data_IF_729411946772
#
_entry.id   IF_729411946772
#
_cell.length_a   1.000
_cell.length_b   1.000
_cell.length_c   1.000
_cell.angle_alpha   90.00
_cell.angle_beta   90.00
_cell.angle_gamma   90.00
#
_symmetry.space_group_name_H-M   'P 1'
#
loop_
_entity.id
_entity.type
_entity.pdbx_description
1 polymer ?
#
# COMPACT_ATOMS: atom_id res chain seq x y z
N UNK A 1 -12.16 9.43 70.17
CA UNK A 1 -11.58 10.67 69.87
C UNK A 1 -10.07 10.01 68.77
N UNK A 2 -9.96 10.68 67.52
CA UNK A 2 -8.93 10.36 66.96
C UNK A 2 -7.85 11.11 67.37
N UNK A 3 -6.37 11.05 66.44
CA UNK A 3 -6.27 12.27 65.62
C UNK A 3 -6.10 11.20 64.14
N UNK A 4 -6.78 11.97 63.05
CA UNK A 4 -6.44 12.17 61.65
C UNK A 4 -5.02 12.87 61.37
N UNK A 5 -4.95 12.35 60.14
CA UNK A 5 -3.39 12.94 59.31
C UNK A 5 -3.78 12.73 57.81
N UNK A 6 -3.89 14.06 57.34
CA UNK A 6 -3.98 14.26 55.92
C UNK A 6 -2.60 14.23 55.44
N UNK A 7 -2.61 13.31 54.23
CA UNK A 7 -1.60 13.60 53.42
C UNK A 7 -2.16 13.22 51.75
N UNK A 8 -1.57 14.70 50.84
CA UNK A 8 -2.55 14.77 50.19
C UNK A 8 -2.16 14.00 48.85
N UNK A 9 -2.50 13.72 47.30
CA UNK A 9 -2.35 12.93 46.29
C UNK A 9 -1.08 13.30 45.96
N UNK A 10 0.10 12.59 45.18
CA UNK A 10 0.88 13.09 44.50
C UNK A 10 0.64 12.92 42.85
N UNK A 11 0.77 14.55 42.88
CA UNK A 11 0.61 14.94 41.62
C UNK A 11 0.67 14.01 40.45
N UNK A 12 -0.26 13.50 39.70
CA UNK A 12 -0.29 12.55 38.37
C UNK A 12 0.58 13.90 37.53
N UNK A 13 1.49 13.43 36.87
CA UNK A 13 2.31 14.18 36.28
C UNK A 13 1.15 14.18 34.85
N UNK A 14 0.62 15.80 33.88
CA UNK A 14 -0.33 15.25 32.57
C UNK A 14 1.17 15.50 32.23
N UNK A 15 2.11 14.87 31.12
CA UNK A 15 2.65 14.78 30.39
C UNK A 15 2.05 13.44 29.06
N UNK A 16 2.04 13.87 28.13
CA UNK A 16 2.15 15.57 26.98
C UNK A 16 1.14 15.26 26.15
N UNK A 17 0.27 16.30 25.89
CA UNK A 17 -0.29 16.53 24.30
C UNK A 17 0.19 16.32 23.14
N UNK A 18 2.04 17.09 23.35
CA UNK A 18 2.57 16.71 22.25
C UNK A 18 3.17 15.11 21.77
N UNK A 19 2.95 14.06 21.81
CA UNK A 19 2.97 12.69 21.95
C UNK A 19 2.25 12.10 20.74
N UNK A 20 1.13 13.27 20.60
CA UNK A 20 0.17 12.44 19.76
C UNK A 20 0.81 12.58 17.83
N UNK A 21 0.73 13.96 17.53
CA UNK A 21 0.89 14.37 16.66
C UNK A 21 2.37 13.77 16.05
N UNK A 22 3.59 13.84 16.75
CA UNK A 22 5.07 13.01 16.71
C UNK A 22 4.21 11.61 16.43
N UNK A 23 3.58 10.31 17.21
CA UNK A 23 3.56 9.43 16.69
C UNK A 23 2.54 9.56 15.38
N UNK A 24 1.87 10.20 14.79
CA UNK A 24 1.37 9.92 13.66
C UNK A 24 2.35 10.13 12.74
N UNK A 25 3.26 11.05 12.67
CA UNK A 25 4.33 11.43 12.05
C UNK A 25 5.18 10.10 11.86
N UNK A 26 5.73 9.72 12.70
CA UNK A 26 6.39 8.37 12.90
C UNK A 26 5.37 7.54 12.24
N UNK A 27 4.49 6.67 12.43
CA UNK A 27 3.89 6.37 11.55
C UNK A 27 3.35 6.49 10.50
N UNK A 28 3.13 7.60 9.79
CA UNK A 28 3.38 7.78 8.45
C UNK A 28 4.62 7.72 7.51
N UNK A 29 6.01 7.50 8.56
CA UNK A 29 7.42 7.71 7.79
C UNK A 29 7.06 6.21 7.74
N UNK A 30 7.34 5.56 8.90
CA UNK A 30 7.45 4.16 8.75
C UNK A 30 6.66 3.56 7.43
N UNK A 31 5.77 3.76 7.74
CA UNK A 31 4.53 3.49 6.12
C UNK A 31 4.92 3.49 5.06
N UNK A 32 5.41 5.08 4.66
CA UNK A 32 5.77 5.30 3.63
C UNK A 32 7.72 4.94 3.29
N UNK A 33 8.33 4.33 3.99
CA UNK A 33 9.33 3.63 3.83
C UNK A 33 9.02 2.54 3.26
N UNK A 34 8.25 1.59 3.23
CA UNK A 34 8.18 0.53 2.75
C UNK A 34 7.97 0.23 1.82
N UNK A 35 7.37 1.08 0.52
CA UNK A 35 7.94 0.96 -0.94
C UNK A 35 9.68 1.14 -1.37
N UNK A 36 10.03 1.50 -0.54
CA UNK A 36 11.79 1.78 -0.39
C UNK A 36 12.35 0.13 0.38
N UNK A 37 11.73 -0.04 1.46
CA UNK A 37 12.35 -1.60 1.83
C UNK A 37 11.78 -2.51 1.09
N UNK A 38 10.71 -2.82 -0.03
CA UNK A 38 10.33 -3.83 -1.10
C UNK A 38 11.40 -3.23 -2.22
N UNK A 39 11.63 -2.25 -2.48
CA UNK A 39 12.90 -2.40 -3.83
C UNK A 39 14.02 -3.02 -3.21
N UNK A 40 14.52 -2.46 -2.21
CA UNK A 40 15.91 -3.25 -1.49
C UNK A 40 15.56 -4.91 -1.19
N UNK A 41 14.39 -5.38 -0.63
CA UNK A 41 14.09 -6.80 -0.54
C UNK A 41 14.03 -7.49 -2.08
N UNK A 42 13.81 -7.09 -2.85
CA UNK A 42 13.18 -7.50 -4.43
C UNK A 42 14.58 -7.77 -4.81
N UNK A 43 15.65 -6.71 -4.72
CA UNK A 43 16.68 -6.57 -5.33
C UNK A 43 17.59 -7.69 -4.50
N UNK A 44 17.61 -8.01 -3.25
CA UNK A 44 18.42 -8.93 -2.68
C UNK A 44 17.92 -10.14 -2.40
N UNK A 45 16.90 -10.58 -3.89
CA UNK A 45 15.85 -11.90 -3.48
C UNK A 45 15.77 -12.12 -4.99
N UNK A 46 16.69 -13.26 -5.59
CA UNK A 46 16.89 -13.23 -6.94
C UNK A 46 15.30 -14.15 -7.44
N UNK A 47 15.23 -15.27 -6.43
CA UNK A 47 13.68 -16.09 -6.33
C UNK A 47 12.65 -14.92 -7.58
N UNK A 48 12.56 -13.57 -7.19
CA UNK A 48 11.16 -12.53 -7.54
C UNK A 48 11.83 -12.21 -9.16
N UNK A 49 13.07 -12.11 -9.44
CA UNK A 49 13.46 -11.95 -10.88
C UNK A 49 12.27 -12.70 -12.20
N UNK A 50 12.65 -13.48 -12.04
CA UNK A 50 11.73 -14.46 -13.03
C UNK A 50 10.20 -13.90 -13.48
N UNK A 51 9.11 -13.50 -12.25
CA UNK A 51 8.11 -13.00 -12.31
C UNK A 51 7.71 -11.50 -13.24
N UNK A 52 9.22 -10.99 -13.31
CA UNK A 52 9.57 -9.51 -13.94
C UNK A 52 9.87 -9.55 -15.38
N UNK A 53 10.97 -10.57 -15.43
CA UNK A 53 11.39 -10.90 -16.49
C UNK A 53 10.87 -10.90 -17.94
N UNK A 54 10.15 -11.78 -17.66
CA UNK A 54 8.81 -11.68 -18.79
C UNK A 54 8.24 -10.76 -19.71
N UNK A 55 7.86 -10.03 -18.44
CA UNK A 55 6.70 -8.88 -18.60
C UNK A 55 7.33 -7.42 -18.64
N UNK A 56 9.12 -7.31 -18.01
CA UNK A 56 9.03 -6.19 -18.15
C UNK A 56 9.25 -5.70 -19.14
N UNK A 57 9.83 -5.99 -19.99
CA UNK A 57 10.14 -5.53 -21.47
C UNK A 57 8.96 -5.03 -22.05
N UNK A 58 8.07 -5.97 -22.83
CA UNK A 58 6.71 -5.28 -23.31
C UNK A 58 5.98 -4.56 -22.72
N UNK A 59 5.70 -4.51 -21.03
CA UNK A 59 5.23 -3.59 -20.57
C UNK A 59 6.24 -2.13 -20.46
N UNK A 60 6.93 -1.92 -20.46
CA UNK A 60 8.07 -0.53 -20.46
C UNK A 60 7.76 0.00 -21.84
N UNK A 61 7.95 -0.96 -23.03
CA UNK A 61 7.59 -0.34 -24.11
C UNK A 61 6.20 -0.13 -24.44
N UNK A 62 5.26 -0.62 -23.50
CA UNK A 62 3.85 -0.15 -23.48
C UNK A 62 3.89 1.35 -22.96
N UNK A 63 4.44 1.32 -21.69
CA UNK A 63 4.79 2.04 -20.98
C UNK A 63 5.34 3.57 -21.34
N UNK A 64 6.16 3.49 -22.10
CA UNK A 64 7.26 4.44 -23.00
C UNK A 64 6.22 4.60 -23.94
N UNK A 65 5.65 4.38 -24.79
CA UNK A 65 4.83 4.66 -25.81
C UNK A 65 3.27 5.45 -25.25
N UNK A 66 2.73 5.19 -24.44
CA UNK A 66 2.01 5.87 -23.60
C UNK A 66 2.55 7.12 -23.35
N UNK A 67 3.30 7.16 -22.77
CA UNK A 67 4.07 8.47 -22.15
C UNK A 67 4.26 9.24 -23.26
N UNK A 68 4.88 8.54 -24.05
CA UNK A 68 5.03 9.71 -25.42
C UNK A 68 3.88 9.97 -26.40
N UNK A 69 3.22 9.36 -26.34
CA UNK A 69 1.41 10.01 -26.86
C UNK A 69 0.93 11.19 -26.03
N UNK A 70 1.40 11.20 -24.62
CA UNK A 70 0.73 12.16 -23.76
C UNK A 70 1.36 13.16 -23.46
N UNK A 71 2.93 13.02 -23.57
CA UNK A 71 3.88 13.96 -23.38
C UNK A 71 3.68 14.84 -25.23
N UNK A 72 3.22 14.24 -26.00
CA UNK A 72 3.00 14.89 -27.69
C UNK A 72 2.54 15.29 -27.72
N UNK A 73 0.81 14.73 -27.33
CA UNK A 73 -0.57 15.21 -27.26
C UNK A 73 -1.38 16.05 -26.33
N UNK A 74 -0.98 15.66 -24.65
CA UNK A 74 -1.65 16.29 -23.59
C UNK A 74 -1.06 17.45 -22.88
N UNK A 75 0.18 17.02 -23.02
CA UNK A 75 1.46 18.21 -22.62
C UNK A 75 1.26 19.47 -22.81
N UNK A 76 1.08 20.00 -24.51
CA UNK A 76 1.11 21.08 -24.31
C UNK A 76 -0.04 21.64 -24.10
N UNK A 77 -1.41 21.32 -24.86
CA UNK A 77 -2.42 21.78 -24.16
C UNK A 77 -2.89 21.95 -22.85
N UNK A 78 -2.34 21.15 -21.81
CA UNK A 78 -2.13 21.26 -20.55
C UNK A 78 -1.12 22.44 -19.57
N UNK A 79 -0.18 22.08 -20.69
CA UNK A 79 0.83 23.70 -20.23
C UNK A 79 0.18 24.98 -20.16
N UNK A 80 -0.31 24.84 -21.80
CA UNK A 80 -0.98 26.31 -21.91
C UNK A 80 -2.02 26.55 -21.33
N UNK A 81 -2.87 25.62 -20.90
CA UNK A 81 -3.98 26.02 -19.67
C UNK A 81 -3.34 26.00 -18.38
N UNK A 82 -2.74 25.75 -18.31
CA UNK A 82 -2.31 25.76 -16.51
C UNK A 82 -0.89 26.92 -16.30
N UNK A 83 -0.34 27.19 -17.38
CA UNK A 83 -0.16 28.88 -17.68
C UNK A 83 -1.40 29.96 -17.67
N UNK A 84 -2.12 29.48 -17.94
CA UNK A 84 -3.19 31.26 -17.82
C UNK A 84 -3.20 31.36 -16.36
N UNK A 85 -2.79 30.30 -15.07
CA UNK A 85 -2.94 30.69 -14.01
C UNK A 85 -1.72 29.89 -13.12
N UNK A 86 -0.83 29.80 -13.40
CA UNK A 86 0.27 29.15 -12.92
C UNK A 86 1.27 29.86 -13.29
N UNK A 87 1.68 31.21 -14.63
CA UNK A 87 2.33 31.55 -15.18
C UNK A 87 3.76 30.96 -15.07
N UNK A 88 5.06 31.24 -14.69
CA UNK A 88 6.29 30.39 -15.00
C UNK A 88 6.29 28.96 -14.24
N UNK A 89 5.41 28.29 -13.08
CA UNK A 89 5.55 27.05 -12.37
C UNK A 89 4.52 26.59 -13.41
N UNK A 90 4.06 26.92 -14.33
CA UNK A 90 2.93 25.34 -14.60
C UNK A 90 3.96 24.72 -15.94
N UNK A 91 4.80 24.47 -15.88
CA UNK A 91 5.82 23.53 -17.02
C UNK A 91 6.00 22.33 -15.79
N UNK A 92 6.23 22.41 -14.48
CA UNK A 92 6.49 21.54 -13.88
C UNK A 92 5.15 20.87 -13.14
N UNK A 93 4.04 21.71 -13.29
CA UNK A 93 3.08 21.02 -12.71
C UNK A 93 2.01 20.09 -13.79
N UNK A 94 2.24 20.89 -15.47
CA UNK A 94 1.81 19.83 -16.09
C UNK A 94 2.84 18.74 -16.33
N UNK A 95 4.25 18.79 -15.87
CA UNK A 95 4.78 17.47 -16.23
C UNK A 95 4.31 16.47 -15.58
N UNK A 96 4.24 16.56 -14.17
CA UNK A 96 3.32 16.03 -12.85
C UNK A 96 2.20 15.65 -13.50
N UNK A 97 1.42 16.31 -13.96
CA UNK A 97 -0.14 16.20 -14.38
C UNK A 97 0.10 14.91 -15.20
N UNK A 98 0.28 15.17 -16.35
CA UNK A 98 1.12 14.36 -17.60
C UNK A 98 1.35 12.33 -16.80
N UNK A 99 2.73 12.63 -16.16
CA UNK A 99 2.85 11.41 -15.65
C UNK A 99 1.94 10.92 -14.39
N UNK A 100 0.88 11.42 -13.61
CA UNK A 100 0.19 11.01 -13.05
C UNK A 100 -0.98 10.08 -13.75
N UNK A 101 -1.22 11.04 -14.97
CA UNK A 101 -2.69 10.77 -15.74
C UNK A 101 -1.84 9.56 -16.56
N UNK A 102 -1.10 9.21 -16.86
CA UNK A 102 -0.17 8.26 -17.31
C UNK A 102 -0.06 6.96 -16.70
N UNK A 103 0.52 7.08 -15.60
CA UNK A 103 0.07 6.32 -14.75
C UNK A 103 -1.02 5.58 -14.14
N UNK A 104 -1.98 6.11 -13.99
CA UNK A 104 -3.34 5.88 -14.08
C UNK A 104 -3.87 4.87 -15.67
N UNK A 105 -3.40 5.64 -16.84
CA UNK A 105 -3.34 4.55 -17.82
C UNK A 105 -2.81 3.13 -18.07
N UNK A 106 -1.32 3.54 -17.41
CA UNK A 106 -0.54 2.56 -17.50
C UNK A 106 -0.97 1.46 -15.83
N UNK A 107 -1.66 1.75 -15.01
CA UNK A 107 -2.32 0.85 -13.88
C UNK A 107 -3.35 -0.11 -14.84
N UNK A 108 -4.19 0.87 -15.61
CA UNK A 108 -5.33 0.03 -16.37
C UNK A 108 -4.67 -0.63 -17.16
N UNK A 109 -3.94 -0.44 -17.71
CA UNK A 109 -3.29 -1.47 -19.06
C UNK A 109 -2.53 -2.83 -18.46
N UNK A 110 -2.20 -2.70 -17.19
CA UNK A 110 -1.43 -3.50 -16.22
C UNK A 110 -2.60 -4.78 -15.87
N UNK A 111 -3.25 -3.81 -15.36
CA UNK A 111 -4.83 -4.70 -14.94
C UNK A 111 -5.39 -6.00 -16.17
N UNK A 112 -4.78 -5.07 -17.22
CA UNK A 112 -5.15 -5.77 -18.34
C UNK A 112 -4.36 -6.96 -19.09
N UNK A 113 -3.26 -7.22 -18.30
CA UNK A 113 -2.10 -7.80 -19.20
C UNK A 113 -1.29 -9.15 -18.19
N UNK A 114 -2.37 -9.03 -17.06
CA UNK A 114 -2.13 -10.32 -15.94
C UNK A 114 -1.37 -9.53 -15.29
N UNK A 115 -0.74 -8.18 -14.84
CA UNK A 115 -0.14 -7.67 -14.13
C UNK A 115 -0.18 -7.85 -12.36
N UNK A 116 -1.65 -8.18 -12.53
CA UNK A 116 -2.52 -8.78 -10.83
C UNK A 116 -1.84 -9.82 -10.34
N UNK A 117 -2.09 -10.39 -11.54
CA UNK A 117 -1.56 -12.15 -11.31
C UNK A 117 -0.15 -12.25 -10.32
N UNK A 118 0.69 -11.64 -11.32
CA UNK A 118 2.19 -11.44 -10.48
C UNK A 118 2.86 -10.39 -9.19
N UNK A 119 1.17 -9.39 -9.22
CA UNK A 119 1.40 -8.66 -7.89
C UNK A 119 1.05 -9.89 -6.89
N UNK A 120 -0.09 -10.25 -7.52
CA UNK A 120 -0.31 -11.57 -6.21
C UNK A 120 0.81 -12.47 -5.90
N UNK A 121 1.33 -12.88 -6.68
CA UNK A 121 2.86 -14.01 -6.68
C UNK A 121 3.54 -13.21 -5.89
N UNK A 122 3.97 -12.04 -5.78
CA UNK A 122 5.00 -11.59 -5.21
C UNK A 122 4.48 -11.35 -3.57
N UNK A 123 3.08 -11.00 -3.76
CA UNK A 123 3.06 -10.95 -2.78
C UNK A 123 2.50 -12.04 -1.28
N UNK A 124 2.48 -12.94 -2.17
CA UNK A 124 1.57 -14.30 -1.21
C UNK A 124 3.38 -15.14 -1.08
N UNK A 125 4.43 -15.06 -1.85
CA UNK A 125 5.74 -15.57 -1.86
C UNK A 125 6.32 -15.40 -0.90
N UNK A 126 6.41 -13.46 -0.83
CA UNK A 126 7.10 -12.90 0.47
C UNK A 126 6.12 -13.17 1.99
N UNK A 127 5.09 -13.71 2.35
CA UNK A 127 4.55 -14.14 3.45
C UNK A 127 4.78 -15.56 3.21
N UNK A 128 5.32 -16.50 2.54
CA UNK A 128 5.58 -17.68 2.88
C UNK A 128 7.05 -17.42 3.24
N UNK A 129 8.05 -16.23 2.77
CA UNK A 129 9.44 -16.36 3.61
C UNK A 129 9.47 -15.59 4.73
N UNK A 130 8.21 -15.22 5.32
CA UNK A 130 7.99 -15.09 6.90
C UNK A 130 7.09 -15.86 7.49
N UNK A 131 6.90 -17.22 6.89
CA UNK A 131 6.44 -18.39 7.65
C UNK A 131 4.92 -18.52 8.07
N UNK A 132 4.05 -17.40 6.86
CA UNK A 132 3.15 -17.30 7.07
C UNK A 132 1.80 -17.88 5.94
N UNK A 133 2.73 -18.92 5.76
CA UNK A 133 2.24 -20.01 4.72
C UNK A 133 0.30 -20.42 4.83
N UNK A 134 0.53 -20.68 6.48
CA UNK A 134 -1.28 -20.68 6.91
C UNK A 134 -2.08 -19.99 5.85
N UNK A 135 -1.83 -18.58 6.31
CA UNK A 135 -2.41 -17.47 6.06
C UNK A 135 -3.22 -18.07 4.15
N UNK A 136 -2.30 -18.11 3.64
CA UNK A 136 -2.18 -18.90 1.88
C UNK A 136 -2.12 -20.15 1.65
N UNK A 137 -2.34 -20.97 2.41
CA UNK A 137 -2.69 -22.56 2.12
C UNK A 137 -4.47 -22.44 1.20
N UNK A 138 -5.34 -21.79 2.29
CA UNK A 138 -6.55 -22.23 2.04
C UNK A 138 -7.00 -21.47 0.65
N UNK A 139 -5.87 -20.38 0.03
CA UNK A 139 -6.53 -19.58 -0.81
C UNK A 139 -5.90 -20.22 -2.24
N UNK A 140 -5.18 -21.23 -2.07
CA UNK A 140 -4.02 -21.18 -3.66
C UNK A 140 -3.82 -22.92 -2.90
N UNK A 141 -3.21 -23.46 -4.19
CA UNK A 141 -2.09 -24.63 -3.72
C UNK A 141 -0.93 -24.82 -3.80
N UNK A 142 -0.07 -25.08 -2.81
CA UNK A 142 0.99 -24.63 -2.64
C UNK A 142 1.95 -26.04 -2.75
N UNK A 143 3.25 -26.28 -3.35
CA UNK A 143 4.27 -26.98 -3.42
C UNK A 143 5.36 -27.21 -2.41
N UNK A 144 4.71 -27.72 -1.38
CA UNK A 144 5.67 -27.99 -0.46
C UNK A 144 7.20 -28.49 -0.78
N UNK A 145 7.49 -28.60 -1.29
CA UNK A 145 8.81 -29.74 -1.54
C UNK A 145 9.48 -29.01 -2.70
N UNK A 146 8.91 -27.50 -3.14
CA UNK A 146 9.38 -26.95 -4.04
C UNK A 146 10.97 -25.54 -3.55
N UNK A 147 11.91 -25.53 -4.59
CA UNK A 147 13.21 -25.09 -4.11
C UNK A 147 13.20 -23.76 -3.33
N UNK A 148 11.67 -22.53 -4.05
CA UNK A 148 11.69 -21.20 -2.99
C UNK A 148 10.36 -21.21 -2.79
N UNK A 149 9.91 -19.74 -2.17
CA UNK A 149 8.36 -19.43 -2.25
C UNK A 149 8.19 -18.93 -3.03
N UNK A 150 8.36 -18.55 -4.12
CA UNK A 150 7.81 -18.39 -5.66
C UNK A 150 7.39 -19.71 -6.55
N UNK A 151 8.19 -20.75 -6.45
CA UNK A 151 7.97 -21.89 -7.08
C UNK A 151 7.29 -22.61 -6.10
N UNK A 152 6.77 -22.60 -5.13
CA UNK A 152 5.82 -23.12 -4.02
C UNK A 152 4.52 -22.95 -4.70
N UNK A 153 4.46 -21.57 -4.99
CA UNK A 153 3.03 -21.04 -5.53
C UNK A 153 2.28 -21.48 -6.87
N UNK A 154 1.43 -22.83 -6.56
CA UNK A 154 0.34 -23.65 -8.01
C UNK A 154 -0.38 -22.29 -7.87
N UNK A 155 -1.16 -22.43 -9.01
CA UNK A 155 -2.26 -21.76 -9.38
C UNK A 155 -3.48 -21.20 -8.60
N UNK A 156 -3.67 -20.13 -8.77
CA UNK A 156 -4.85 -19.53 -7.33
C UNK A 156 -6.04 -19.85 -8.13
N UNK A 157 -7.00 -20.55 -7.02
CA UNK A 157 -7.89 -21.38 -6.71
C UNK A 157 -8.87 -20.77 -6.30
N UNK A 158 -9.10 -19.23 -5.94
CA UNK A 158 -9.69 -17.79 -5.99
C UNK A 158 -9.78 -16.78 -7.35
N UNK A 159 -10.58 -16.45 -8.50
CA UNK A 159 -10.33 -15.28 -9.34
C UNK A 159 -9.55 -14.38 -8.71
N UNK A 160 -8.27 -14.07 -8.96
CA UNK A 160 -7.21 -13.24 -8.58
C UNK A 160 -7.78 -12.05 -9.48
N UNK A 161 -8.87 -11.96 -9.47
CA UNK A 161 -9.90 -10.67 -9.76
C UNK A 161 -9.93 -9.46 -9.15
N UNK A 162 -8.87 -8.53 -8.75
CA UNK A 162 -9.01 -7.63 -8.18
C UNK A 162 -10.12 -6.72 -8.80
N UNK A 163 -11.07 -6.14 -8.18
CA UNK A 163 -11.91 -5.71 -8.78
C UNK A 163 -11.75 -4.29 -9.35
N UNK A 164 -12.41 -4.41 -10.59
CA UNK A 164 -12.45 -3.25 -11.65
C UNK A 164 -11.63 -1.98 -11.28
N UNK A 165 -10.28 -1.55 -10.42
CA UNK A 165 -9.74 -0.84 -9.80
C UNK A 165 -9.61 0.33 -10.85
N UNK A 166 -8.86 -0.02 -12.08
CA UNK A 166 -8.74 1.07 -13.08
C UNK A 166 -10.37 1.99 -13.31
N UNK A 167 -11.51 1.37 -13.45
CA UNK A 167 -12.63 2.28 -13.77
C UNK A 167 -12.36 3.26 -12.88
N UNK A 168 -12.39 3.20 -11.36
CA UNK A 168 -12.87 4.00 -10.85
C UNK A 168 -11.57 4.59 -10.34
N UNK A 169 -9.85 4.76 -10.66
CA UNK A 169 -9.28 5.69 -10.74
C UNK A 169 -9.48 6.54 -11.82
N UNK A 170 -10.18 6.38 -13.53
CA UNK A 170 -10.16 6.74 -14.07
C UNK A 170 -11.23 7.82 -13.86
N UNK A 171 -12.23 7.91 -12.72
CA UNK A 171 -13.62 8.40 -12.79
C UNK A 171 -12.95 9.20 -11.49
N UNK A 172 -12.24 8.81 -10.76
CA UNK A 172 -11.63 9.81 -9.89
C UNK A 172 -10.47 10.80 -10.64
N UNK A 173 -9.61 10.67 -11.52
CA UNK A 173 -8.70 11.30 -12.11
C UNK A 173 -9.77 12.55 -12.89
N UNK A 174 -10.60 12.56 -13.48
CA UNK A 174 -11.69 13.27 -14.00
C UNK A 174 -12.31 14.21 -12.83
N UNK A 175 -12.70 13.91 -11.73
CA UNK A 175 -13.43 14.58 -10.73
C UNK A 175 -12.47 15.27 -9.90
N UNK A 176 -10.84 15.09 -9.98
CA UNK A 176 -9.95 15.48 -9.31
C UNK A 176 -8.90 16.21 -10.39
N UNK A 177 -8.59 16.14 -11.31
CA UNK A 177 -8.76 17.15 -12.37
C UNK A 177 -8.52 18.58 -12.45
N UNK A 178 -9.51 19.20 -12.09
CA UNK A 178 -10.12 20.97 -11.94
C UNK A 178 -8.87 20.91 -10.15
N UNK A 179 -8.65 20.29 -9.37
CA UNK A 179 -7.80 20.48 -8.34
C UNK A 179 -6.46 21.05 -9.18
N UNK A 180 -5.56 20.61 -9.71
CA UNK A 180 -4.69 20.80 -10.80
C UNK A 180 -4.59 22.30 -10.83
N UNK A 181 -5.85 23.17 -10.94
CA UNK A 181 -5.76 24.72 -11.10
C UNK A 181 -5.14 25.67 -10.16
N UNK A 182 -5.03 24.87 -9.10
CA UNK A 182 -5.14 25.51 -8.05
C UNK A 182 -3.31 25.51 -7.44
N UNK A 183 -2.71 26.96 -7.87
CA UNK A 183 -1.17 27.02 -7.63
C UNK A 183 -0.73 26.46 -6.67
N UNK A 184 0.22 25.88 -6.77
CA UNK A 184 1.34 25.22 -5.53
C UNK A 184 0.65 24.08 -4.79
N UNK A 185 -0.61 23.66 -4.69
CA UNK A 185 -0.96 23.20 -4.02
C UNK A 185 -1.79 21.82 -4.67
N UNK A 186 -2.37 22.26 -5.90
CA UNK A 186 -3.28 21.24 -6.83
C UNK A 186 -2.26 19.93 -7.03
N UNK A 187 -1.31 20.15 -7.85
CA UNK A 187 -0.47 19.31 -7.66
C UNK A 187 -0.19 18.19 -6.91
N UNK A 188 0.47 18.48 -5.65
CA UNK A 188 0.50 17.82 -4.29
C UNK A 188 -0.67 17.31 -4.12
N UNK A 189 -1.34 17.83 -3.63
CA UNK A 189 -3.00 17.62 -3.07
C UNK A 189 -3.22 16.33 -4.20
N UNK A 190 -3.00 16.24 -5.88
CA UNK A 190 -3.24 15.35 -6.63
C UNK A 190 -2.63 14.06 -6.76
N UNK A 191 -1.20 14.02 -6.01
CA UNK A 191 -0.49 13.17 -5.53
C UNK A 191 -0.84 12.55 -4.31
N UNK A 192 -1.40 13.08 -3.12
CA UNK A 192 -1.30 12.77 -2.06
C UNK A 192 -2.95 11.76 -2.13
N UNK A 193 -3.92 12.58 -2.96
CA UNK A 193 -5.05 11.79 -2.99
C UNK A 193 -5.19 10.28 -3.72
N UNK A 194 -4.33 10.41 -5.01
CA UNK A 194 -4.03 9.02 -5.74
C UNK A 194 -3.38 8.42 -5.09
N UNK A 195 -2.64 8.96 -4.11
CA UNK A 195 -1.45 8.01 -3.71
C UNK A 195 -2.13 7.23 -2.65
N UNK A 196 -3.09 7.95 -1.81
CA UNK A 196 -3.83 7.20 -0.79
C UNK A 196 -4.82 6.29 -0.73
N UNK A 197 -5.29 6.40 -2.24
CA UNK A 197 -6.10 4.83 -2.83
C UNK A 197 -4.98 3.83 -3.22
N UNK A 198 -3.99 4.03 -4.18
CA UNK A 198 -2.66 2.85 -3.94
C UNK A 198 -2.38 2.16 -2.70
N UNK A 199 -2.52 3.47 -1.58
CA UNK A 199 -1.90 2.95 0.22
C UNK A 199 -3.51 2.22 0.39
N UNK A 200 -4.62 2.49 0.56
CA UNK A 200 -5.79 1.37 0.65
C UNK A 200 -5.56 0.17 0.32
N UNK A 201 -5.14 0.26 -1.52
CA UNK A 201 -4.90 -1.07 -2.12
C UNK A 201 -3.79 -1.41 -1.83
N UNK A 202 -2.64 -1.52 -1.29
CA UNK A 202 -1.46 -2.26 -1.30
C UNK A 202 -2.21 -3.44 0.27
N UNK A 203 -3.30 -3.60 0.41
CA UNK A 203 -3.60 -4.69 1.48
C UNK A 203 -4.69 -5.09 0.95
N UNK A 204 -5.17 -5.35 0.09
CA UNK A 204 -6.69 -5.42 -0.41
C UNK A 204 -6.39 -7.50 -0.52
N UNK A 205 -4.68 -7.62 -1.10
CA UNK A 205 -4.96 -9.07 -0.92
C UNK A 205 -4.96 -9.62 0.29
N UNK A 206 -4.20 -8.90 1.54
CA UNK A 206 -4.24 -9.70 3.07
C UNK A 206 -5.54 -9.38 3.91
N UNK A 207 -6.29 -8.35 3.16
CA UNK A 207 -7.87 -8.54 3.52
C UNK A 207 -8.80 -10.19 3.06
N UNK A 208 -8.61 -10.08 1.85
CA UNK A 208 -8.80 -11.72 0.86
C UNK A 208 -8.66 -12.47 1.75
N UNK A 209 -7.23 -12.75 1.90
CA UNK A 209 -6.45 -13.54 2.55
C UNK A 209 -7.56 -14.00 4.03
N UNK A 210 -7.96 -13.23 4.76
CA UNK A 210 -8.38 -12.87 6.13
C UNK A 210 -9.83 -13.06 6.10
N UNK A 211 -10.48 -13.44 4.50
CA UNK A 211 -11.98 -13.34 4.24
C UNK A 211 -12.86 -12.26 4.73
N UNK A 212 -12.24 -11.24 4.78
CA UNK A 212 -12.96 -10.01 5.34
C UNK A 212 -13.80 -9.39 4.73
N UNK A 213 -14.95 -8.93 4.81
CA UNK A 213 -16.72 -8.47 4.25
C UNK A 213 -16.01 -7.15 4.11
N UNK A 214 -16.56 -6.13 2.85
CA UNK A 214 -16.43 -4.97 2.70
C UNK A 214 -16.69 -4.19 3.95
N UNK A 215 -17.34 -4.09 5.13
CA UNK A 215 -17.96 -3.58 5.90
C UNK A 215 -16.75 -3.61 6.92
N UNK A 216 -16.06 -4.71 7.20
CA UNK A 216 -14.68 -5.49 7.98
C UNK A 216 -13.46 -4.21 7.15
N UNK A 217 -13.18 -4.53 5.51
CA UNK A 217 -12.20 -3.87 4.94
C UNK A 217 -12.34 -2.19 5.67
N UNK A 218 -13.74 -1.40 5.60
CA UNK A 218 -13.73 -0.08 5.58
C UNK A 218 -13.27 0.22 6.95
N UNK A 219 -13.49 -0.49 7.86
CA UNK A 219 -12.64 -0.24 9.38
C UNK A 219 -11.73 -0.36 9.48
N UNK A 220 -10.99 -1.48 9.15
CA UNK A 220 -9.81 -1.75 9.08
C UNK A 220 -9.03 -0.52 8.26
N UNK A 221 -9.70 -0.13 7.15
CA UNK A 221 -8.85 1.33 6.54
C UNK A 221 -8.83 2.35 7.34
N UNK A 222 -9.81 2.28 8.02
CA UNK A 222 -10.36 3.47 8.49
C UNK A 222 -9.16 3.56 10.12
N UNK A 223 -8.34 2.59 10.30
CA UNK A 223 -7.75 2.42 11.37
C UNK A 223 -6.35 3.04 11.54
N UNK A 224 -5.81 2.78 9.55
CA UNK A 224 -4.43 3.08 9.67
C UNK A 224 -4.46 3.96 8.37
N UNK A 225 -5.70 5.11 8.52
CA UNK A 225 -5.70 5.33 6.83
C UNK A 225 -4.92 6.76 6.51
N UNK A 226 -4.20 7.18 7.74
CA UNK A 226 -2.48 8.16 7.74
C UNK A 226 -1.48 7.32 7.37
N UNK A 227 -0.97 6.04 7.59
CA UNK A 227 -0.18 5.16 6.80
C UNK A 227 -0.26 4.86 5.54
N UNK A 228 -1.99 4.80 4.94
CA UNK A 228 -2.20 4.57 3.72
C UNK A 228 -1.72 5.80 2.96
N UNK A 229 -2.34 6.95 3.07
CA UNK A 229 -1.93 7.95 2.40
C UNK A 229 0.04 8.36 2.44
N UNK A 230 1.12 7.90 3.63
CA UNK A 230 2.08 8.14 3.39
C UNK A 230 2.65 7.11 2.96
N UNK A 231 1.87 5.51 2.83
CA UNK A 231 2.61 4.45 1.99
C UNK A 231 2.39 4.38 0.50
N UNK A 232 1.03 5.21 0.36
CA UNK A 232 0.57 4.74 -1.01
C UNK A 232 0.94 6.53 -1.90
N UNK A 233 1.47 7.82 -1.39
CA UNK A 233 2.16 8.67 -1.76
C UNK A 233 3.73 8.24 -2.48
N UNK A 234 4.85 7.99 -1.36
CA UNK A 234 5.43 7.27 -1.63
C UNK A 234 5.75 6.57 -2.57
N UNK A 235 4.81 5.29 -3.12
CA UNK A 235 4.88 4.33 -3.85
C UNK A 235 4.69 5.28 -5.37
N UNK A 236 3.56 6.23 -5.41
CA UNK A 236 3.54 6.48 -6.30
C UNK A 236 4.48 7.61 -7.15
N UNK A 237 4.66 8.79 -6.19
CA UNK A 237 5.85 9.25 -6.57
C UNK A 237 7.30 8.05 -6.88
N UNK A 238 7.77 7.01 -6.57
CA UNK A 238 8.42 5.79 -7.24
C UNK A 238 7.46 5.74 -8.61
N UNK A 239 6.55 5.52 -8.74
CA UNK A 239 5.96 4.95 -10.22
C UNK A 239 5.88 6.09 -10.99
N UNK A 240 5.66 7.54 -10.96
CA UNK A 240 5.81 8.42 -11.97
C UNK A 240 7.00 8.24 -12.49
N UNK A 241 8.11 7.85 -12.04
CA UNK A 241 9.59 7.92 -13.11
C UNK A 241 9.41 6.82 -14.39
N UNK A 242 8.92 7.06 -15.48
CA UNK A 242 8.51 6.60 -16.85
C UNK A 242 9.49 5.09 -16.76
N UNK A 243 9.12 4.25 -17.79
CA UNK A 243 9.25 2.92 -17.57
C UNK A 243 9.77 2.00 -16.73
N UNK A 244 10.34 2.53 -15.39
CA UNK A 244 10.36 1.98 -14.25
C UNK A 244 9.29 1.64 -13.16
N UNK A 245 7.76 1.93 -13.83
CA UNK A 245 6.31 1.89 -13.22
C UNK A 245 6.12 0.48 -12.74
N UNK A 246 6.38 -0.10 -13.67
CA UNK A 246 6.16 -1.98 -13.26
C UNK A 246 6.94 -2.56 -12.23
N UNK A 247 8.40 -1.75 -12.06
CA UNK A 247 9.32 -2.37 -11.78
C UNK A 247 8.97 -1.88 -10.22
N UNK A 248 8.82 -0.52 -9.88
CA UNK A 248 8.34 0.35 -8.84
C UNK A 248 6.73 -0.19 -8.34
N UNK A 249 6.33 -0.66 -9.00
CA UNK A 249 4.52 -1.39 -8.66
C UNK A 249 4.62 -2.90 -7.52
N UNK A 250 5.96 -3.40 -8.49
CA UNK A 250 6.27 -4.60 -8.14
C UNK A 250 6.83 -5.00 -7.28
N UNK A 251 7.52 -3.85 -6.79
CA UNK A 251 8.70 -3.92 -5.43
C UNK A 251 7.83 -3.12 -4.21
N UNK A 252 6.71 -2.00 -4.85
CA UNK A 252 5.61 -1.58 -3.90
C UNK A 252 4.62 -2.94 -3.21
N UNK A 253 4.62 -3.64 -4.14
CA UNK A 253 4.07 -4.59 -3.79
C UNK A 253 4.29 -5.85 -2.49
N UNK A 254 5.64 -5.55 -3.21
CA UNK A 254 7.10 -6.56 -1.79
C UNK A 254 7.11 -5.55 -0.85
N UNK A 255 7.01 -4.43 -0.64
CA UNK A 255 6.76 -3.19 0.54
C UNK A 255 5.72 -3.48 1.38
N UNK A 256 4.71 -3.87 0.62
CA UNK A 256 3.16 -3.74 1.25
C UNK A 256 3.00 -5.48 1.82
N UNK A 257 3.67 -6.52 1.52
CA UNK A 257 3.61 -7.76 1.97
C UNK A 257 4.64 -8.03 3.02
N UNK A 258 5.85 -7.10 3.04
CA UNK A 258 6.80 -7.00 4.10
C UNK A 258 5.86 -6.32 5.17
N UNK A 259 4.99 -5.45 4.94
CA UNK A 259 4.64 -4.29 6.32
C UNK A 259 3.30 -5.67 6.46
N UNK A 260 2.32 -6.36 5.81
CA UNK A 260 1.33 -7.41 6.12
C UNK A 260 2.24 -8.33 7.10
N UNK A 261 3.40 -8.93 6.77
CA UNK A 261 4.20 -10.18 7.53
C UNK A 261 4.66 -9.56 8.75
N UNK A 262 5.19 -8.28 9.27
CA UNK A 262 5.16 -7.32 10.29
C UNK A 262 3.92 -7.58 11.04
N UNK A 263 3.00 -6.85 10.67
CA UNK A 263 1.49 -6.82 11.08
C UNK A 263 0.98 -7.68 11.35
N UNK A 264 0.97 -8.98 11.00
CA UNK A 264 0.63 -10.33 11.18
C UNK A 264 1.41 -10.96 12.50
N UNK A 265 3.33 -11.12 12.62
CA UNK A 265 3.67 -11.47 13.45
C UNK A 265 3.51 -10.07 14.69
N UNK A 266 3.04 -8.69 14.46
CA UNK A 266 2.47 -8.67 15.86
C UNK A 266 1.59 -8.78 16.46
N UNK A 267 0.43 -9.19 15.68
CA UNK A 267 -0.90 -9.31 15.68
C UNK A 267 -1.12 -10.71 16.85
N UNK A 268 0.31 -11.94 15.68
CA UNK A 268 0.10 -13.00 16.54
C UNK A 268 1.32 -13.60 17.72
N UNK A 269 2.03 -12.41 18.13
CA UNK A 269 2.70 -12.33 18.66
C UNK A 269 1.95 -11.69 20.07
N UNK A 270 0.95 -10.65 20.07
CA UNK A 270 0.10 -10.12 21.05
C UNK A 270 -1.01 -11.23 21.46
N UNK A 271 -0.90 -12.12 20.46
CA UNK A 271 -2.34 -13.78 20.98
C UNK A 271 -1.28 -15.00 21.37
N UNK A 272 -0.03 -14.89 21.64
CA UNK A 272 0.41 -16.52 22.00
C UNK A 272 1.20 -16.74 23.76
N UNK A 273 0.54 -16.43 24.71
CA UNK A 273 0.85 -17.49 26.24
C UNK A 273 -0.40 -17.24 26.98
N UNK A 274 -0.97 -16.33 26.84
CA UNK A 274 -2.27 -15.97 27.82
C UNK A 274 -3.40 -16.92 27.71
N UNK A 275 -3.92 -16.43 26.34
CA UNK A 275 -5.31 -16.70 26.07
C UNK A 275 -5.01 -18.54 25.70
N UNK A 276 -3.98 -18.64 24.81
CA UNK A 276 -4.18 -20.27 24.24
C UNK A 276 -3.53 -21.12 25.56
N UNK A 277 -2.79 -20.69 26.90
CA UNK A 277 -2.77 -21.18 27.87
C UNK A 277 -4.28 -21.14 28.40
N UNK A 278 -5.06 -19.92 28.85
CA UNK A 278 -6.34 -20.09 29.30
C UNK A 278 -7.37 -20.59 29.10
N UNK A 279 -7.26 -21.23 27.44
CA UNK A 279 -7.81 -22.23 26.69
C UNK A 279 -7.47 -23.55 27.10
N UNK A 280 -6.37 -23.56 27.06
CA UNK A 280 -5.63 -24.98 26.70
C UNK A 280 -6.06 -25.68 28.62
N UNK A 281 -5.61 -24.87 29.72
CA UNK A 281 -5.95 -24.80 31.16
C UNK A 281 -7.48 -25.34 31.46
N UNK A 282 -8.76 -24.54 30.53
CA UNK A 282 -9.97 -25.02 30.49
C UNK A 282 -10.86 -23.53 31.77
N UNK A 283 -9.67 -22.44 31.86
CA UNK A 283 -10.11 -21.39 32.71
C UNK A 283 -11.22 -20.53 31.61
N UNK A 284 -12.45 -20.27 32.42
CA UNK A 284 -12.85 -19.35 31.62
C UNK A 284 -12.65 -18.15 31.87
N UNK A 285 -13.19 -17.23 31.33
CA UNK A 285 -12.80 -15.72 30.69
C UNK A 285 -13.95 -15.51 31.60
N UNK A 286 -13.38 -14.54 32.48
CA UNK A 286 -14.14 -13.72 33.35
C UNK A 286 -13.97 -12.43 32.76
N UNK A 287 -14.95 -11.47 31.80
CA UNK A 287 -15.07 -10.30 31.95
C UNK A 287 -15.11 -9.69 33.90
N UNK A 288 -13.95 -9.34 33.73
CA UNK A 288 -13.67 -7.99 34.68
C UNK A 288 -14.05 -6.53 34.08
N UNK A 289 -14.86 -5.60 34.46
CA UNK A 289 -15.06 -4.66 34.23
C UNK A 289 -13.97 -3.28 34.74
N UNK A 290 -13.58 -2.71 34.71
CA UNK A 290 -12.98 -1.96 34.95
C UNK A 290 -13.50 -0.23 33.43
#
# INVERSE_FOLDING_TARGET
>A
MPPQSNAAPAHQHPSQPISRPLNYLLRGLRAGSYPLVGIYYFLRHPEFYPLFAGRLLPLSVISLLVYFILFTFAFLPQFAFLAIFHGWGAWVNAVVLVLGEGLIIIQALFEGFFVDEARVDVFDAILINFSLTDLIAPHRILFPDAPNSVKMLGKPTSAAVYSPWSLTQIAELIIFLPLNLVPVVGVPAFIIITGTRLGKLCHYRWYQLRGLDRRQRKEENAKRTWEYVWFGTAAMILELVPVLSLFFLLTSTAGAALWVAKLESETRVVVPEDAAAARAAGVPYEDDPV
#
